data_IF_466358733473
#
_entry.id   IF_466358733473
#
_cell.length_a   1.000
_cell.length_b   1.000
_cell.length_c   1.000
_cell.angle_alpha   90.00
_cell.angle_beta   90.00
_cell.angle_gamma   90.00
#
_symmetry.space_group_name_H-M   'P 1'
#
loop_
_entity.id
_entity.type
_entity.pdbx_description
1 polymer ?
#
# COMPACT_ATOMS: atom_id res chain seq x y z
N UNK A 1 -8.03 8.65 -8.01
CA UNK A 1 -7.13 8.15 -7.11
C UNK A 1 -6.28 6.65 -6.67
N UNK A 2 -4.97 6.86 -6.55
CA UNK A 2 -3.96 6.07 -6.58
C UNK A 2 -3.78 5.16 -5.25
N UNK A 3 -3.73 4.00 -5.45
CA UNK A 3 -3.43 2.23 -4.38
C UNK A 3 -1.94 2.05 -4.16
N UNK A 4 -1.79 2.44 -3.17
CA UNK A 4 -0.69 1.68 -2.72
C UNK A 4 -0.31 0.41 -1.93
N UNK A 5 0.10 -0.78 -2.35
CA UNK A 5 -0.42 -2.13 -1.81
C UNK A 5 1.33 -2.01 -1.61
N UNK A 6 1.77 -2.69 0.00
CA UNK A 6 3.58 -2.90 0.06
C UNK A 6 3.41 -3.28 1.19
N UNK A 7 4.31 -3.77 1.29
CA UNK A 7 4.85 -4.42 2.96
C UNK A 7 6.07 -3.87 3.29
N UNK A 8 6.89 -3.03 2.62
CA UNK A 8 8.12 -2.24 3.33
C UNK A 8 7.10 -0.65 3.24
N UNK A 9 6.98 -0.42 4.29
CA UNK A 9 6.71 1.41 4.43
C UNK A 9 7.30 1.74 5.81
N UNK A 10 7.67 2.84 6.05
CA UNK A 10 8.07 3.23 7.13
C UNK A 10 7.25 2.89 8.54
N UNK A 11 7.34 2.86 9.42
CA UNK A 11 8.87 3.37 9.75
C UNK A 11 9.92 2.00 10.19
N UNK A 12 9.68 1.23 9.37
CA UNK A 12 10.30 -0.29 9.31
C UNK A 12 11.61 1.00 8.08
N UNK A 13 12.76 0.50 8.60
CA UNK A 13 13.94 1.25 7.98
C UNK A 13 14.91 0.24 6.94
N UNK A 14 14.87 0.90 5.58
CA UNK A 14 15.26 0.47 4.63
C UNK A 14 14.93 0.76 2.65
N UNK A 15 15.73 0.47 2.12
CA UNK A 15 16.07 1.09 0.89
C UNK A 15 14.57 1.09 0.23
N UNK A 16 13.81 -0.04 0.03
CA UNK A 16 12.67 -0.15 -0.66
C UNK A 16 11.54 0.65 0.54
N UNK A 17 11.85 1.07 2.01
CA UNK A 17 10.53 1.48 2.94
C UNK A 17 10.99 2.94 1.98
N UNK A 18 11.80 3.19 2.17
CA UNK A 18 12.64 4.78 1.80
C UNK A 18 12.08 5.37 0.29
N UNK A 19 11.58 4.07 -0.56
CA UNK A 19 11.04 4.20 -1.67
C UNK A 19 10.33 4.51 -2.23
N UNK A 20 9.51 3.53 -0.94
CA UNK A 20 7.50 3.69 -0.86
C UNK A 20 7.61 5.04 -1.01
N UNK A 21 7.69 4.82 0.78
CA UNK A 21 7.50 6.57 1.15
C UNK A 21 7.61 7.70 0.43
N UNK A 22 9.28 8.21 -0.50
CA UNK A 22 9.18 9.12 -0.89
C UNK A 22 7.94 9.41 -2.74
N UNK A 23 7.83 8.12 -3.17
CA UNK A 23 6.92 7.47 -4.33
C UNK A 23 5.52 8.25 -3.37
N UNK A 24 5.44 7.61 -2.74
CA UNK A 24 3.76 7.74 -1.87
C UNK A 24 3.63 9.23 -1.60
N UNK A 25 4.60 10.28 -1.10
CA UNK A 25 4.74 11.50 -0.71
C UNK A 25 4.36 12.29 -2.26
N UNK A 26 5.03 11.68 -3.15
CA UNK A 26 5.02 12.50 -4.78
C UNK A 26 3.87 12.43 -4.71
N UNK A 27 3.38 11.40 -4.98
CA UNK A 27 2.04 11.13 -5.80
C UNK A 27 0.58 11.80 -4.98
N UNK A 28 0.94 11.48 -3.60
CA UNK A 28 -0.10 12.44 -2.85
C UNK A 28 -0.07 14.01 -2.93
N UNK A 29 0.98 14.29 -3.17
CA UNK A 29 0.62 15.75 -3.48
C UNK A 29 -0.58 16.36 -4.79
N UNK A 30 -0.41 15.32 -5.71
CA UNK A 30 -1.25 15.72 -6.58
C UNK A 30 -2.43 14.62 -7.02
N UNK A 31 -2.75 13.33 -5.60
CA UNK A 31 -3.65 12.58 -6.42
C UNK A 31 -4.31 11.75 -4.85
N UNK A 32 -4.82 11.91 -4.73
CA UNK A 32 -6.26 11.33 -3.95
C UNK A 32 -5.34 9.83 -3.69
N UNK A 33 -4.81 9.77 -2.43
CA UNK A 33 -4.01 8.37 -2.66
C UNK A 33 -4.10 7.35 -1.16
N UNK A 34 -4.09 6.33 -1.45
CA UNK A 34 -4.36 5.47 0.11
C UNK A 34 -3.29 3.91 -0.29
N UNK A 35 -2.93 3.75 0.75
CA UNK A 35 -1.91 3.40 1.37
C UNK A 35 -2.50 1.76 2.20
N UNK A 36 -2.24 0.64 1.94
CA UNK A 36 -2.10 -0.35 2.76
C UNK A 36 -0.96 -1.19 2.63
N UNK A 37 -0.18 -0.85 4.22
CA UNK A 37 1.01 -1.53 4.56
C UNK A 37 0.42 -2.91 5.41
N UNK A 38 1.86 -3.30 6.11
CA UNK A 38 2.08 -4.17 6.83
C UNK A 38 2.42 -3.35 8.29
N UNK A 39 1.98 -4.05 9.52
CA UNK A 39 2.02 -3.64 10.52
C UNK A 39 2.97 -3.50 10.94
N UNK A 40 3.39 -1.92 11.99
CA UNK A 40 4.69 -1.65 12.48
C UNK A 40 4.08 -1.11 13.58
N UNK A 41 5.08 -1.93 14.64
CA UNK A 41 4.50 -1.03 16.43
C UNK A 41 4.27 0.34 16.03
N UNK A 42 5.82 1.15 15.46
CA UNK A 42 5.57 2.26 15.82
C UNK A 42 5.02 3.41 14.72
N UNK A 43 3.91 2.96 14.01
CA UNK A 43 3.66 3.09 12.91
C UNK A 43 2.74 4.91 13.41
N UNK A 44 2.10 4.76 14.13
CA UNK A 44 1.55 5.79 14.43
C UNK A 44 1.74 6.86 14.62
N UNK A 45 2.88 7.76 14.66
CA UNK A 45 3.51 8.67 14.09
C UNK A 45 3.85 9.61 13.23
N UNK A 46 4.20 8.31 12.20
CA UNK A 46 4.50 8.37 10.76
C UNK A 46 3.24 8.33 10.17
N UNK A 47 2.11 8.13 10.62
CA UNK A 47 0.65 7.62 9.84
C UNK A 47 0.30 8.92 10.08
N UNK A 48 0.24 9.74 11.05
CA UNK A 48 -0.31 10.57 11.64
C UNK A 48 0.51 12.18 11.02
N UNK A 49 1.56 11.95 10.61
CA UNK A 49 1.98 12.79 9.86
C UNK A 49 1.53 13.25 8.68
N UNK A 50 1.01 12.57 8.03
CA UNK A 50 1.00 12.46 6.74
C UNK A 50 -0.57 12.96 6.47
N UNK A 51 -1.04 13.65 5.01
CA UNK A 51 -2.20 13.54 4.28
C UNK A 51 -2.98 12.46 3.82
N UNK A 52 -1.86 11.74 3.37
CA UNK A 52 -2.96 10.98 2.59
C UNK A 52 -3.19 9.57 3.47
N UNK A 53 -4.48 8.66 3.38
CA UNK A 53 -4.78 7.17 4.45
C UNK A 53 -3.54 6.09 4.00
N UNK A 54 -3.34 5.43 5.76
CA UNK A 54 -2.36 4.60 5.42
C UNK A 54 -3.93 3.34 6.24
N UNK A 55 -3.66 2.06 5.85
CA UNK A 55 -4.28 0.99 6.27
C UNK A 55 -3.49 0.07 6.60
N UNK A 56 -3.07 -0.82 7.96
CA UNK A 56 -2.01 -1.32 8.50
C UNK A 56 -2.44 -2.64 8.54
N UNK A 57 -1.82 -3.90 8.07
CA UNK A 57 -2.65 -5.06 7.75
C UNK A 57 -1.46 -5.95 8.95
N UNK A 58 -1.93 -6.47 10.29
CA UNK A 58 -1.41 -7.46 10.92
C UNK A 58 -1.71 -8.66 10.76
N UNK A 59 -0.97 -9.51 11.81
CA UNK A 59 -1.13 -10.86 12.17
C UNK A 59 0.36 -11.79 11.84
N UNK A 60 0.08 -12.97 11.67
CA UNK A 60 1.15 -13.86 11.51
C UNK A 60 1.24 -13.74 9.74
N UNK A 61 2.26 -13.84 9.17
CA UNK A 61 2.72 -13.42 7.67
C UNK A 61 1.99 -14.08 6.70
N UNK A 62 1.88 -15.45 6.89
CA UNK A 62 0.94 -16.03 5.78
C UNK A 62 -0.79 -15.42 5.76
N UNK A 63 -0.90 -15.45 7.24
CA UNK A 63 -2.27 -14.75 7.27
C UNK A 63 -2.42 -13.34 7.36
N UNK A 64 -1.45 -12.73 7.39
CA UNK A 64 -1.42 -11.07 6.98
C UNK A 64 -1.08 -11.40 5.01
N UNK A 65 -0.71 -11.97 4.35
CA UNK A 65 -1.01 -11.48 3.41
C UNK A 65 -2.46 -11.97 2.67
N UNK A 66 -3.13 -12.53 3.02
CA UNK A 66 -4.11 -13.34 2.71
C UNK A 66 -5.00 -12.09 3.40
N UNK A 67 -5.14 -11.48 4.44
CA UNK A 67 -5.53 -10.84 5.03
C UNK A 67 -6.20 -9.18 4.22
N UNK A 68 -4.44 -9.01 3.85
CA UNK A 68 -4.23 -7.56 3.21
C UNK A 68 -4.82 -8.22 1.39
N UNK A 69 -4.55 -8.52 1.02
CA UNK A 69 -5.23 -9.21 -0.47
C UNK A 69 -7.07 -9.00 -0.42
N UNK A 70 -7.68 -9.60 0.82
CA UNK A 70 -9.16 -9.59 0.73
C UNK A 70 -9.19 -7.82 1.10
N UNK A 71 -8.96 -7.04 2.07
CA UNK A 71 -9.24 -5.90 2.05
C UNK A 71 -8.86 -4.59 1.17
N UNK A 72 -8.17 -5.08 0.21
CA UNK A 72 -7.38 -4.33 -0.58
C UNK A 72 -9.13 -4.73 -2.18
N UNK A 73 -9.02 -5.97 -2.24
CA UNK A 73 -10.14 -6.25 -3.35
C UNK A 73 -11.55 -5.37 -3.13
N UNK A 74 -11.69 -6.04 -1.57
CA UNK A 74 -13.12 -4.80 -1.01
C UNK A 74 -13.26 -3.27 -1.54
N UNK A 75 -11.66 -2.80 -1.15
CA UNK A 75 -11.67 -1.65 -1.26
C UNK A 75 -11.51 -1.44 -2.89
N UNK A 76 -11.49 -1.48 -3.52
CA UNK A 76 -11.43 -1.90 -4.92
C UNK A 76 -12.81 -2.26 -5.33
N UNK A 77 -13.43 -2.55 -5.06
CA UNK A 77 -14.99 -3.09 -5.41
C UNK A 77 -15.60 -1.78 -4.67
N UNK A 78 -15.33 -0.95 -4.08
CA UNK A 78 -16.39 0.46 -3.25
C UNK A 78 -15.59 1.38 -3.98
N UNK A 79 -14.32 1.47 -4.84
CA UNK A 79 -13.76 2.71 -4.72
C UNK A 79 -13.77 2.45 -6.62
N UNK A 80 -14.61 3.21 -7.65
CA UNK A 80 -13.89 3.00 -8.77
C UNK A 80 -13.46 4.29 -9.26
N UNK A 81 -12.78 5.13 -8.47
CA UNK A 81 -12.41 6.24 -9.02
C UNK A 81 -10.54 5.68 -9.39
N UNK A 82 -10.55 4.43 -8.60
CA UNK A 82 -8.95 3.74 -8.40
C UNK A 82 -8.60 4.20 -10.05
N UNK A 83 -7.07 4.62 -10.42
CA UNK A 83 -6.96 4.80 -11.87
C UNK A 83 -5.64 3.99 -12.07
N UNK A 84 -4.59 3.65 -10.45
CA UNK A 84 -3.28 2.50 -10.74
C UNK A 84 -3.44 2.40 -9.55
N UNK A 85 -2.81 1.24 -9.28
CA UNK A 85 -2.20 -0.02 -8.27
C UNK A 85 -0.66 0.11 -8.48
N UNK A 86 -0.14 0.69 -7.81
CA UNK A 86 1.38 0.31 -7.16
C UNK A 86 1.95 -0.19 -5.78
N UNK A 87 2.69 -1.10 -6.35
CA UNK A 87 3.12 -2.29 -5.42
C UNK A 87 5.06 -2.36 -5.12
N UNK A 88 5.35 -2.74 -3.93
CA UNK A 88 6.92 -2.53 -4.00
C UNK A 88 7.09 -4.43 -4.46
N UNK A 89 6.53 -5.43 -4.49
CA UNK A 89 6.62 -6.26 -5.23
C UNK A 89 5.57 -7.17 -5.91
N UNK A 90 5.84 -8.10 -6.83
CA UNK A 90 5.03 -8.08 -7.63
C UNK A 90 4.05 -9.37 -6.57
N UNK A 91 4.83 -9.87 -5.79
CA UNK A 91 3.87 -10.68 -5.03
C UNK A 91 3.02 -10.41 -4.14
N UNK A 92 3.35 -8.36 -3.65
CA UNK A 92 1.82 -7.85 -3.13
C UNK A 92 0.54 -7.80 -4.46
N UNK A 93 0.78 -8.01 -4.89
CA UNK A 93 -0.01 -7.97 -6.33
C UNK A 93 -0.81 -9.26 -6.68
N UNK A 94 -0.15 -10.30 -6.14
CA UNK A 94 -0.40 -11.85 -6.55
C UNK A 94 -1.60 -11.73 -6.06
N UNK A 95 -2.84 -11.30 -5.54
CA UNK A 95 -4.00 -11.97 -5.09
C UNK A 95 -5.03 -10.57 -4.75
N UNK A 96 -4.36 -10.15 -5.94
CA UNK A 96 -5.17 -8.78 -6.34
C UNK A 96 -6.27 -8.64 -7.65
N UNK A 97 -7.39 -8.80 -7.23
CA UNK A 97 -7.91 -9.00 -8.68
C UNK A 97 -8.57 -7.55 -9.09
N UNK A 98 -8.05 -7.20 -9.69
CA UNK A 98 -8.46 -6.21 -10.64
C UNK A 98 -7.60 -5.84 -12.10
N UNK A 99 -8.89 -5.17 -12.91
CA UNK A 99 -8.16 -4.86 -13.92
C UNK A 99 -7.18 -3.68 -14.72
N UNK A 100 -7.47 -2.53 -13.63
CA UNK A 100 -6.81 -1.62 -13.38
C UNK A 100 -5.21 -1.55 -13.08
N UNK A 101 -5.01 -0.39 -13.83
CA UNK A 101 -3.00 -0.58 -14.03
C UNK A 101 -2.51 -0.94 -13.09
N UNK A 102 -1.59 -2.12 -13.25
CA UNK A 102 -0.53 -1.83 -12.50
C UNK A 102 0.53 -1.68 -12.24
N UNK A 103 1.55 -0.99 -11.13
CA UNK A 103 2.78 -0.80 -11.24
C UNK A 103 3.62 -1.47 -9.71
N UNK A 104 4.46 -2.22 -10.62
CA UNK A 104 5.40 -3.12 -9.92
C UNK A 104 6.82 -2.61 -9.70
N UNK A 105 7.37 -1.98 -8.29
CA UNK A 105 8.66 -1.71 -8.50
C UNK A 105 9.99 -2.73 -8.59
N UNK A 106 9.48 -4.17 -8.07
CA UNK A 106 10.47 -5.23 -8.38
C UNK A 106 9.64 -6.46 -8.63
N UNK A 107 9.60 -6.83 -9.41
CA UNK A 107 9.74 -8.31 -10.27
C UNK A 107 10.24 -9.57 -9.47
#
# INVERSE_FOLDING_TARGET
>A
MYLVVTRSFPPELGGMQNLMWGLTNSISKYNLTKVFADYQEKHKEIDDSVSFSIERIGGAKLIRKYRKAYLVNEFIKKNKKIECIIADHWKSLELIKSKKKKICLIH
#
